data_IF_976231673547
#
_entry.id   IF_976231673547
#
_cell.length_a   1.000
_cell.length_b   1.000
_cell.length_c   1.000
_cell.angle_alpha   90.00
_cell.angle_beta   90.00
_cell.angle_gamma   90.00
#
_symmetry.space_group_name_H-M   'P 1'
#
loop_
_entity.id
_entity.type
_entity.pdbx_description
1 polymer ?
#
# COMPACT_ATOMS: atom_id res chain seq x y z
N UNK A 1 -17.14 13.03 14.74
CA UNK A 1 -17.43 13.15 13.82
C UNK A 1 -17.35 14.48 12.79
N UNK A 2 -18.37 15.76 13.12
CA UNK A 2 -18.70 16.66 12.08
C UNK A 2 -17.32 17.55 11.34
N UNK A 3 -16.01 17.25 11.91
CA UNK A 3 -14.92 17.81 11.85
C UNK A 3 -14.35 16.74 10.74
N UNK A 4 -14.66 15.91 10.35
CA UNK A 4 -14.55 14.69 9.11
C UNK A 4 -15.59 14.86 8.32
N UNK A 5 -16.74 15.64 8.36
CA UNK A 5 -17.60 15.85 7.34
C UNK A 5 -17.01 17.38 6.71
N UNK A 6 -16.64 17.97 7.51
CA UNK A 6 -16.23 19.58 7.20
C UNK A 6 -15.12 19.64 5.97
N UNK A 7 -13.91 18.03 6.89
CA UNK A 7 -12.87 17.85 5.59
C UNK A 7 -13.13 17.36 4.53
N UNK A 8 -14.33 16.30 4.46
CA UNK A 8 -14.87 15.92 3.00
C UNK A 8 -15.70 17.13 2.54
N UNK A 9 -16.09 18.65 3.21
CA UNK A 9 -16.84 19.61 2.41
C UNK A 9 -15.05 20.60 1.80
N UNK A 10 -14.26 21.16 2.32
CA UNK A 10 -13.29 21.67 1.59
C UNK A 10 -12.50 21.21 1.31
N UNK A 11 -12.28 21.54 0.54
CA UNK A 11 -10.57 21.19 -0.39
C UNK A 11 -9.30 21.20 0.55
N UNK A 12 -8.67 20.46 1.08
CA UNK A 12 -7.44 20.57 1.74
C UNK A 12 -6.19 21.87 1.55
N UNK A 13 -5.46 22.10 2.02
CA UNK A 13 -4.26 22.58 1.76
C UNK A 13 -3.33 21.98 0.55
N UNK A 14 -2.81 22.94 -0.24
CA UNK A 14 -1.91 21.97 -0.96
C UNK A 14 -0.72 21.35 -0.19
N UNK A 15 -0.15 22.23 -0.03
CA UNK A 15 0.46 21.20 1.15
C UNK A 15 -0.24 19.89 2.11
N UNK A 16 -1.03 19.72 2.75
CA UNK A 16 -1.65 19.03 3.24
C UNK A 16 -1.96 17.44 2.23
N UNK A 17 -1.90 17.50 0.97
CA UNK A 17 -2.13 17.07 0.10
C UNK A 17 -0.68 16.34 -0.71
N UNK A 18 0.26 16.97 -0.37
CA UNK A 18 1.19 16.61 -0.68
C UNK A 18 2.14 15.61 0.54
N UNK A 19 2.03 16.51 1.72
CA UNK A 19 2.13 15.28 2.91
C UNK A 19 1.42 14.28 2.70
N UNK A 20 0.39 14.43 2.58
CA UNK A 20 -0.62 12.79 2.79
C UNK A 20 -0.06 11.57 1.65
N UNK A 21 0.38 12.32 0.32
CA UNK A 21 0.78 11.56 -0.98
C UNK A 21 1.90 10.59 -0.04
N UNK A 22 3.05 11.59 -0.12
CA UNK A 22 4.38 11.18 1.04
C UNK A 22 4.12 10.00 2.39
N UNK A 23 3.20 10.48 2.73
CA UNK A 23 3.04 9.75 4.47
C UNK A 23 2.75 8.51 3.39
N UNK A 24 1.37 8.59 2.72
CA UNK A 24 0.71 7.64 2.16
C UNK A 24 1.88 6.18 1.39
N UNK A 25 2.55 7.13 0.53
CA UNK A 25 3.70 5.76 -0.03
C UNK A 25 4.51 5.51 0.80
N UNK A 26 4.93 6.19 1.98
CA UNK A 26 6.27 5.73 3.20
C UNK A 26 5.35 4.76 3.98
N UNK A 27 3.92 4.80 4.09
CA UNK A 27 3.20 3.79 5.00
C UNK A 27 3.09 2.66 4.14
N UNK A 28 2.98 2.42 2.84
CA UNK A 28 2.74 1.38 2.20
C UNK A 28 4.51 0.51 1.85
N UNK A 29 5.55 1.39 1.95
CA UNK A 29 6.84 1.26 2.02
C UNK A 29 6.78 0.09 3.54
N UNK A 30 6.53 0.84 4.55
CA UNK A 30 6.92 0.29 5.94
C UNK A 30 6.06 -0.97 6.16
N UNK A 31 4.79 -0.89 5.60
CA UNK A 31 4.00 -2.77 5.40
C UNK A 31 4.79 -3.33 4.75
N UNK A 32 5.29 -3.11 3.53
CA UNK A 32 5.65 -4.04 2.62
C UNK A 32 6.84 -4.33 3.24
N UNK A 33 7.79 -3.44 3.86
CA UNK A 33 9.53 -3.86 3.84
C UNK A 33 9.95 -4.58 5.44
N UNK A 34 8.28 -3.99 6.38
CA UNK A 34 8.47 -4.98 7.60
C UNK A 34 8.44 -6.20 7.78
N UNK A 35 7.20 -6.26 7.09
CA UNK A 35 6.92 -7.86 6.38
C UNK A 35 7.75 -8.72 5.09
N UNK A 36 8.06 -8.28 4.83
CA UNK A 36 9.43 -8.52 3.29
C UNK A 36 8.92 -10.37 2.74
N UNK A 37 9.99 -10.83 4.54
CA UNK A 37 10.04 -11.90 4.36
C UNK A 37 8.55 -12.87 4.72
N UNK A 38 7.87 -12.28 4.94
CA UNK A 38 6.51 -13.32 5.84
C UNK A 38 5.49 -13.36 4.12
N UNK A 39 5.47 -12.15 3.66
CA UNK A 39 4.32 -12.21 2.39
C UNK A 39 4.68 -13.70 1.25
N UNK A 40 3.02 -14.05 1.64
CA UNK A 40 3.11 -14.94 0.49
C UNK A 40 2.41 -14.23 -0.66
N UNK A 41 2.78 -14.51 -1.76
CA UNK A 41 1.96 -14.46 -3.24
C UNK A 41 0.97 -15.59 -3.98
N UNK A 42 0.01 -15.31 -4.01
CA UNK A 42 -0.73 -16.57 -4.78
C UNK A 42 -0.82 -16.01 -5.93
N UNK A 43 0.40 -16.90 -6.53
CA UNK A 43 0.52 -16.85 -8.57
C UNK A 43 0.05 -18.47 -8.74
N UNK A 44 0.00 -18.08 -9.74
CA UNK A 44 -0.04 -19.62 -10.72
C UNK A 44 1.22 -20.09 -10.98
N UNK A 45 1.33 -21.51 -11.19
CA UNK A 45 3.06 -22.60 -10.85
C UNK A 45 3.26 -21.84 -12.08
N UNK A 46 3.35 -21.22 -13.27
CA UNK A 46 3.74 -20.69 -13.94
C UNK A 46 4.67 -18.93 -13.54
N UNK A 47 3.96 -18.24 -12.93
CA UNK A 47 4.95 -17.22 -12.04
C UNK A 47 5.28 -17.23 -11.09
N UNK A 48 5.27 -18.27 -10.17
CA UNK A 48 6.11 -18.69 -9.42
C UNK A 48 7.79 -18.17 -9.31
N UNK A 49 8.41 -18.97 -10.39
CA UNK A 49 9.27 -18.56 -10.74
C UNK A 49 10.14 -16.67 -10.79
N UNK A 50 9.15 -15.77 -10.81
CA UNK A 50 8.87 -14.50 -10.90
C UNK A 50 8.32 -13.83 -9.24
N UNK A 51 8.57 -14.44 -8.51
CA UNK A 51 7.80 -14.37 -7.00
C UNK A 51 8.36 -13.29 -6.80
N UNK A 52 10.26 -13.40 -6.57
CA UNK A 52 10.78 -12.78 -5.96
C UNK A 52 10.69 -10.91 -6.83
N UNK A 53 10.89 -11.20 -7.81
CA UNK A 53 10.49 -9.96 -8.62
C UNK A 53 9.28 -9.19 -8.38
N UNK A 54 8.62 -9.88 -8.35
CA UNK A 54 6.64 -9.24 -8.21
C UNK A 54 6.67 -8.76 -6.67
N UNK A 55 7.39 -9.28 -5.86
CA UNK A 55 7.53 -8.74 -4.26
C UNK A 55 8.05 -7.76 -4.79
N UNK A 56 9.12 -7.22 -5.12
CA UNK A 56 9.97 -6.45 -4.98
C UNK A 56 8.96 -5.18 -6.21
N UNK A 57 8.19 -5.90 -6.93
CA UNK A 57 7.63 -4.61 -7.62
C UNK A 57 6.85 -3.97 -6.81
N UNK A 58 5.69 -4.54 -6.12
CA UNK A 58 4.97 -4.08 -4.61
C UNK A 58 5.44 -3.00 -4.39
N UNK A 59 6.56 -2.77 -4.25
CA UNK A 59 7.62 -1.14 -3.89
C UNK A 59 7.00 -0.03 -5.16
N UNK A 60 7.12 -0.29 -5.90
CA UNK A 60 6.39 0.43 -6.68
C UNK A 60 5.20 1.29 -6.66
N UNK A 61 4.55 0.49 -5.92
CA UNK A 61 3.02 1.43 -5.35
C UNK A 61 3.06 2.54 -4.14
N UNK A 62 4.12 2.21 -3.47
CA UNK A 62 4.86 3.10 -2.47
C UNK A 62 5.46 4.46 -2.97
N UNK A 63 6.75 4.09 -3.99
CA UNK A 63 7.13 5.26 -4.61
C UNK A 63 6.43 5.95 -5.53
N UNK A 64 5.65 5.54 -6.53
CA UNK A 64 4.82 6.42 -7.27
C UNK A 64 3.79 7.52 -6.63
N UNK A 65 3.25 7.55 -5.56
CA UNK A 65 2.59 8.47 -4.35
C UNK A 65 3.96 9.28 -3.60
N UNK A 66 5.03 8.97 -3.32
CA UNK A 66 5.78 9.43 -2.86
C UNK A 66 6.71 10.51 -3.25
N UNK A 67 7.09 9.85 -4.44
CA UNK A 67 7.99 10.42 -6.01
C UNK A 67 6.89 11.73 -6.17
N UNK A 68 5.61 11.68 -6.29
CA UNK A 68 4.45 12.09 -6.96
C UNK A 68 4.48 13.37 -5.89
N UNK A 69 4.29 12.78 -4.83
CA UNK A 69 4.44 13.92 -2.76
C UNK A 69 5.69 15.08 -3.38
N UNK A 70 6.88 14.57 -3.25
CA UNK A 70 8.03 15.20 -3.35
C UNK A 70 8.23 16.31 -4.40
N UNK A 71 8.06 16.02 -5.10
CA UNK A 71 8.37 16.69 -6.57
C UNK A 71 6.96 17.27 -6.90
N UNK A 72 5.90 17.57 -6.67
CA UNK A 72 4.35 17.77 -6.90
C UNK A 72 4.43 18.24 -8.12
N UNK A 73 5.01 17.12 -8.87
CA UNK A 73 5.19 17.24 -10.40
C UNK A 73 3.02 17.08 -10.85
N UNK A 74 3.01 17.40 -11.82
CA UNK A 74 1.27 17.31 -11.89
C UNK A 74 1.41 16.52 -13.37
N UNK A 75 0.87 15.25 -13.58
CA UNK A 75 1.54 14.17 -14.18
C UNK A 75 0.54 14.35 -15.67
N UNK A 76 -1.02 15.04 -15.27
CA UNK A 76 -2.33 15.28 -16.43
C UNK A 76 -3.14 16.04 -16.05
N UNK A 77 -3.97 16.73 -16.92
CA UNK A 77 -5.35 17.20 -16.91
C UNK A 77 -6.08 16.76 -15.42
N UNK A 78 -6.78 17.83 -14.96
CA UNK A 78 -7.96 16.99 -13.89
C UNK A 78 -8.37 15.88 -14.17
N UNK A 79 -9.19 15.76 -15.00
CA UNK A 79 -9.72 14.15 -15.55
C UNK A 79 -8.73 13.28 -15.04
N UNK A 80 -7.97 13.08 -15.73
CA UNK A 80 -6.67 11.92 -15.87
C UNK A 80 -6.46 11.47 -14.38
N UNK A 81 -5.97 12.71 -14.08
CA UNK A 81 -5.20 12.45 -12.57
C UNK A 81 -6.55 11.72 -11.73
N UNK A 82 -7.96 11.65 -11.54
CA UNK A 82 -8.97 11.61 -10.79
C UNK A 82 -9.17 10.25 -11.49
N UNK A 83 -8.90 10.03 -12.74
CA UNK A 83 -9.10 8.50 -13.05
C UNK A 83 -7.87 7.56 -12.41
N UNK A 84 -6.90 8.37 -12.50
CA UNK A 84 -5.49 7.35 -11.81
C UNK A 84 -5.66 7.15 -10.73
N UNK A 85 -6.13 8.01 -10.10
CA UNK A 85 -5.95 7.87 -8.70
C UNK A 85 -7.29 7.08 -8.37
N UNK A 86 -8.09 6.57 -8.96
CA UNK A 86 -9.19 5.65 -8.86
C UNK A 86 -8.85 4.32 -8.97
N UNK A 87 -8.02 4.14 -10.44
CA UNK A 87 -7.27 3.29 -10.43
C UNK A 87 -6.05 3.06 -9.62
N UNK A 88 -5.66 3.10 -9.23
CA UNK A 88 -4.46 2.78 -8.70
C UNK A 88 -5.26 2.28 -6.89
N UNK A 89 -6.41 2.82 -6.37
CA UNK A 89 -7.19 2.52 -5.52
C UNK A 89 -7.53 1.17 -5.76
N UNK A 90 -8.24 1.31 -6.68
CA UNK A 90 -8.45 -0.29 -6.99
C UNK A 90 -7.78 -1.46 -7.64
N UNK A 91 -6.45 -1.06 -7.64
CA UNK A 91 -5.75 -1.93 -8.13
C UNK A 91 -4.91 -2.28 -6.56
N UNK A 92 -4.90 -1.30 -5.95
CA UNK A 92 -4.26 -2.01 -4.12
C UNK A 92 -5.59 -2.56 -3.89
N UNK A 93 -6.76 -2.73 -3.77
CA UNK A 93 -7.71 -3.39 -3.33
C UNK A 93 -7.43 -5.07 -3.56
N UNK A 94 -7.66 -4.77 -5.01
CA UNK A 94 -7.44 -6.35 -5.98
C UNK A 94 -6.32 -7.06 -5.57
N UNK A 95 -4.74 -6.20 -5.54
CA UNK A 95 -3.50 -6.77 -4.68
C UNK A 95 -3.91 -7.40 -3.73
N UNK A 96 -4.23 -6.13 -2.98
CA UNK A 96 -4.32 -6.68 -1.54
C UNK A 96 -4.90 -7.94 -0.99
N UNK A 97 -6.37 -8.01 -1.50
CA UNK A 97 -7.05 -8.99 -0.92
C UNK A 97 -6.92 -10.26 -2.10
N UNK A 98 -6.31 -10.28 -2.91
CA UNK A 98 -6.29 -11.68 -3.66
C UNK A 98 -4.99 -11.88 -4.10
N UNK A 99 -3.61 -10.91 -4.09
CA UNK A 99 -2.14 -12.01 -4.98
C UNK A 99 -1.60 -11.62 -3.30
N UNK A 100 -1.67 -11.15 -2.62
CA UNK A 100 -1.10 -10.94 -1.15
C UNK A 100 -1.76 -11.39 -0.05
N UNK A 101 -0.77 -12.15 0.92
CA UNK A 101 -1.01 -13.11 2.15
C UNK A 101 0.20 -13.05 2.94
N UNK A 102 0.13 -13.34 4.26
CA UNK A 102 0.80 -13.39 5.22
C UNK A 102 1.51 -14.74 5.76
N UNK A 103 2.57 -15.53 6.12
CA UNK A 103 2.75 -16.82 6.82
C UNK A 103 2.32 -16.56 8.58
N UNK A 104 1.75 -17.67 8.86
CA UNK A 104 1.50 -17.77 9.91
C UNK A 104 3.28 -17.81 10.92
N UNK A 105 3.78 -16.90 11.30
CA UNK A 105 4.79 -17.35 12.30
C UNK A 105 4.90 -19.08 13.06
N UNK A 106 5.62 -20.01 12.57
CA UNK A 106 5.61 -21.07 13.44
C UNK A 106 6.95 -21.16 14.15
N UNK A 107 6.85 -21.45 15.77
CA UNK A 107 8.05 -21.84 16.27
C UNK A 107 8.14 -23.11 16.84
N UNK A 108 9.31 -23.61 16.55
CA UNK A 108 9.57 -25.32 16.60
C UNK A 108 9.99 -24.85 17.89
N UNK A 109 9.12 -26.00 19.19
CA UNK A 109 9.07 -26.06 20.37
C UNK A 109 10.32 -27.54 20.57
N UNK A 110 11.11 -27.43 20.96
CA UNK A 110 11.85 -28.48 21.02
C UNK A 110 11.35 -29.14 22.62
N UNK A 111 10.84 -30.61 23.04
CA UNK A 111 10.30 -30.93 23.99
C UNK A 111 11.01 -30.76 24.69
N UNK A 112 11.54 -29.86 26.27
CA UNK A 112 12.38 -30.12 27.26
C UNK A 112 12.97 -31.45 28.09
N UNK A 113 11.76 -32.39 27.43
CA UNK A 113 12.50 -33.95 27.93
C UNK A 113 13.28 -34.87 27.75
N UNK A 114 14.71 -34.25 27.36
CA UNK A 114 15.65 -35.63 27.08
C UNK A 114 16.92 -35.18 27.90
N UNK A 115 17.30 -36.03 28.32
CA UNK A 115 18.64 -36.06 29.08
C UNK A 115 19.61 -36.52 27.69
N UNK A 116 20.40 -35.61 27.64
CA UNK A 116 21.81 -36.10 27.38
C UNK A 116 21.89 -37.27 26.40
N UNK A 117 21.77 -36.92 24.73
CA UNK A 117 22.06 -37.83 23.82
C UNK A 117 21.63 -37.28 22.94
N UNK A 118 22.19 -37.02 21.88
CA UNK A 118 21.52 -36.94 20.10
C UNK A 118 20.28 -36.65 20.14
N UNK A 119 19.63 -35.40 19.45
CA UNK A 119 18.78 -35.04 19.38
C UNK A 119 18.15 -35.29 17.94
N UNK A 120 17.01 -36.24 17.92
CA UNK A 120 16.49 -36.79 16.69
C UNK A 120 15.56 -35.82 16.23
N UNK A 121 15.75 -34.62 14.94
CA UNK A 121 15.20 -34.18 14.32
C UNK A 121 14.08 -34.51 13.72
N UNK A 122 13.33 -35.51 13.91
CA UNK A 122 12.11 -36.44 13.56
C UNK A 122 11.14 -35.92 15.02
N UNK A 123 11.69 -35.45 16.09
CA UNK A 123 10.35 -35.19 16.86
C UNK A 123 10.18 -34.19 17.41
N UNK A 124 10.71 -32.86 15.95
CA UNK A 124 10.34 -31.51 16.52
C UNK A 124 9.08 -31.05 16.41
N UNK A 125 7.87 -31.06 16.80
CA UNK A 125 6.88 -30.62 16.58
C UNK A 125 6.41 -29.10 16.47
N UNK A 126 6.42 -29.05 15.06
CA UNK A 126 6.00 -27.72 14.86
C UNK A 126 4.59 -26.85 15.59
N UNK A 127 4.80 -26.07 16.74
CA UNK A 127 3.70 -25.23 16.84
C UNK A 127 3.43 -23.81 16.46
N UNK A 128 2.46 -23.60 16.02
CA UNK A 128 2.09 -22.37 15.51
C UNK A 128 1.87 -21.41 16.73
N UNK A 129 2.93 -20.00 16.68
CA UNK A 129 3.09 -18.98 18.02
C UNK A 129 1.41 -18.34 17.73
N UNK A 130 0.70 -18.01 18.81
CA UNK A 130 -0.62 -17.30 18.48
C UNK A 130 0.42 -15.54 18.32
N UNK A 131 1.02 -15.40 18.10
CA UNK A 131 1.43 -14.25 17.54
C UNK A 131 0.26 -14.10 15.99
N UNK A 132 -0.36 -12.96 15.97
CA UNK A 132 -1.33 -13.08 15.13
C UNK A 132 -0.42 -12.02 13.75
N UNK A 133 -0.35 -12.52 12.85
CA UNK A 133 0.65 -11.97 11.75
C UNK A 133 0.42 -11.11 11.54
N UNK A 134 0.36 -9.88 11.29
CA UNK A 134 0.15 -8.43 10.26
C UNK A 134 -0.38 -9.09 8.95
N UNK A 135 -1.59 -9.30 8.94
CA UNK A 135 -2.64 -9.24 7.55
C UNK A 135 -1.94 -7.90 6.58
N UNK A 136 -1.14 -8.28 6.30
CA UNK A 136 -0.31 -7.40 4.80
C UNK A 136 -1.42 -7.36 3.96
N UNK A 137 -2.02 -8.21 2.95
CA UNK A 137 -2.89 -7.92 1.92
C UNK A 137 -4.20 -7.20 2.66
N UNK A 138 -4.53 -7.49 3.61
CA UNK A 138 -5.87 -6.37 4.05
C UNK A 138 -5.46 -4.69 4.37
N UNK A 139 -4.36 -4.80 4.78
CA UNK A 139 -3.92 -3.06 5.64
C UNK A 139 -3.62 -2.69 3.69
N UNK A 140 -3.07 -3.04 2.41
CA UNK A 140 -3.25 -2.65 1.48
C UNK A 140 -4.20 -2.78 0.96
N UNK A 141 -4.82 -3.66 0.90
CA UNK A 141 -6.43 -3.22 0.74
C UNK A 141 -7.13 -2.24 0.87
N UNK A 142 -7.19 -2.25 1.93
CA UNK A 142 -7.88 -0.84 3.27
C UNK A 142 -6.87 0.48 2.78
N UNK A 143 -5.52 0.62 2.41
CA UNK A 143 -5.20 1.75 2.14
C UNK A 143 -5.25 2.06 0.53
N UNK A 144 -6.32 0.87 -0.34
CA UNK A 144 -6.53 1.50 -1.50
C UNK A 144 -7.82 2.23 -1.62
N UNK A 145 -8.62 2.29 -0.27
CA UNK A 145 -9.85 2.86 -0.46
C UNK A 145 -9.49 4.57 0.12
N UNK A 146 -8.54 4.81 0.20
CA UNK A 146 -7.95 6.55 0.63
C UNK A 146 -8.03 7.16 -1.13
N UNK A 147 -7.26 6.50 -2.13
CA UNK A 147 -6.79 7.09 -3.27
C UNK A 147 -8.22 6.54 -3.88
N UNK A 148 -8.61 5.71 -3.87
CA UNK A 148 -9.94 5.83 -3.94
C UNK A 148 -11.07 6.96 -4.20
N UNK A 149 -11.51 7.10 -2.50
CA UNK A 149 -12.09 8.15 -2.44
C UNK A 149 -11.60 9.65 -3.22
N UNK A 150 -10.06 9.58 -2.58
CA UNK A 150 -9.86 11.05 -3.15
C UNK A 150 -9.80 10.81 -4.92
N UNK A 151 -10.02 9.84 -5.56
CA UNK A 151 -10.08 9.90 -7.17
C UNK A 151 -11.73 10.49 -7.27
N UNK A 152 -12.47 10.10 -6.71
CA UNK A 152 -13.95 10.21 -6.73
C UNK A 152 -14.35 11.55 -6.31
N UNK A 153 -13.78 11.77 -5.19
CA UNK A 153 -13.95 13.63 -4.70
C UNK A 153 -13.09 14.39 -5.61
N UNK A 154 -12.22 14.00 -6.38
CA UNK A 154 -11.20 15.11 -6.63
C UNK A 154 -10.77 16.15 -6.18
N UNK A 155 -11.17 16.22 -4.39
CA UNK A 155 -10.61 17.00 -3.69
C UNK A 155 -8.87 16.92 -3.37
N UNK A 156 -8.32 15.62 -3.93
CA UNK A 156 -6.99 15.48 -3.25
C UNK A 156 -5.93 15.97 -4.53
N UNK A 157 -6.23 16.62 -5.23
CA UNK A 157 -5.67 17.34 -6.35
C UNK A 157 -5.24 18.94 -6.32
N UNK A 158 -3.74 18.94 -6.62
CA UNK A 158 -3.05 20.54 -6.19
C UNK A 158 -3.32 21.20 -6.46
N UNK A 159 -3.21 22.65 -6.60
CA UNK A 159 -3.99 24.09 -7.57
C UNK A 159 -3.13 24.13 -8.98
N UNK A 160 -1.45 23.60 -8.86
CA UNK A 160 -0.85 23.10 -9.88
C UNK A 160 -1.85 22.33 -10.96
N UNK A 161 -2.03 21.02 -10.85
CA UNK A 161 -2.62 20.34 -11.43
C UNK A 161 -4.09 21.01 -12.00
N UNK A 162 -4.47 21.54 -11.13
CA UNK A 162 -6.03 22.42 -11.28
C UNK A 162 -5.59 22.78 -12.44
N UNK A 163 -4.84 23.85 -12.33
CA UNK A 163 -4.18 24.73 -13.98
C UNK A 163 -3.58 24.15 -14.95
N UNK A 164 -3.54 22.81 -14.84
CA UNK A 164 -2.06 21.85 -15.54
C UNK A 164 -3.24 21.80 -17.14
N UNK A 165 -2.67 22.61 -18.26
CA UNK A 165 -2.95 22.73 -19.80
C UNK A 165 -4.39 23.27 -20.32
N UNK A 166 -4.80 23.95 -18.59
CA UNK A 166 -5.61 25.03 -18.70
C UNK A 166 -5.01 26.34 -19.45
N UNK A 167 -5.89 26.74 -20.99
CA UNK A 167 -6.25 27.77 -21.57
C UNK A 167 -6.68 29.01 -21.12
N UNK A 168 -6.07 29.80 -20.69
CA UNK A 168 -6.43 31.12 -19.84
C UNK A 168 -7.10 32.09 -20.76
N UNK A 169 -8.35 31.79 -20.70
CA UNK A 169 -9.51 32.98 -21.55
C UNK A 169 -9.41 34.22 -21.27
N UNK A 170 -9.51 34.59 -20.07
CA UNK A 170 -9.71 36.02 -20.11
C UNK A 170 -8.55 36.16 -18.52
N UNK A 171 -7.97 37.24 -19.12
CA UNK A 171 -6.91 38.09 -17.87
C UNK A 171 -8.24 39.01 -17.55
N UNK A 172 -8.65 38.85 -16.29
CA UNK A 172 -9.23 40.09 -15.53
C UNK A 172 -8.02 41.30 -15.44
N UNK A 173 -7.93 42.15 -15.43
CA UNK A 173 -6.96 43.46 -14.60
C UNK A 173 -7.65 44.25 -13.76
#
# INVERSE_FOLDING_TARGET
MFKLIAFFQKRPKDRTILFGRIGFGLLIAIILGLNLENIILHLPEELKVYETFIVYGLFIFALVPFLMGITGICLAKRKYVRILQICFGIMLIILGNWLIDTKIPTVQIIPSDTQSGSLDYSSITETPTPSSPVNVGFWIALLGILPLLAGITGKCITSKCLKYGEVIKKIRV
#
